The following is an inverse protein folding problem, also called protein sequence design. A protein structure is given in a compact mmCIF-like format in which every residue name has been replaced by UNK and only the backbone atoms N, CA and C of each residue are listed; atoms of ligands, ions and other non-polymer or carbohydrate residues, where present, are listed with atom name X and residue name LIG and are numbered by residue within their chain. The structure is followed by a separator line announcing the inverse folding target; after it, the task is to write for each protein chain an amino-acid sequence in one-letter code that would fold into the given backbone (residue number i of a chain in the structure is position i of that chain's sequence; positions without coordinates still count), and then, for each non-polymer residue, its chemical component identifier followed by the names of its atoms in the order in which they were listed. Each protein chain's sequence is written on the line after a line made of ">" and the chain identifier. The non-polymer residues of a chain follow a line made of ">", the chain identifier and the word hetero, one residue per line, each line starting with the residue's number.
data_IF_458911794049
#
_entry.id   IF_458911794049
#
_cell.length_a   1.000
_cell.length_b   1.000
_cell.length_c   1.000
_cell.angle_alpha   90.00
_cell.angle_beta   90.00
_cell.angle_gamma   90.00
#
_symmetry.space_group_name_H-M   'P 1'
#
loop_
_entity.id
_entity.type
_entity.pdbx_description
1 polymer ?
#
# COMPACT_ATOMS: atom_id res chain seq x y z
N UNK A 1 -5.79 -21.85 -54.10
CA UNK A 1 -4.84 -20.97 -53.47
C UNK A 1 -5.48 -19.91 -52.64
N UNK A 2 -6.22 -18.77 -53.09
CA UNK A 2 -7.31 -18.04 -52.14
C UNK A 2 -8.01 -18.41 -51.01
N UNK A 3 -8.37 -19.76 -50.97
CA UNK A 3 -9.14 -20.46 -49.70
C UNK A 3 -8.66 -20.34 -48.49
N UNK A 4 -7.06 -21.54 -48.54
CA UNK A 4 -5.94 -21.41 -48.09
C UNK A 4 -5.68 -20.25 -46.78
N UNK A 5 -5.69 -18.78 -47.73
CA UNK A 5 -4.95 -17.89 -47.44
C UNK A 5 -6.10 -16.72 -46.23
N UNK A 6 -7.17 -17.31 -46.82
CA UNK A 6 -8.57 -16.87 -45.73
C UNK A 6 -8.70 -17.45 -44.14
N UNK A 7 -8.13 -18.99 -44.52
CA UNK A 7 -8.10 -19.47 -43.11
C UNK A 7 -6.80 -19.34 -42.24
N UNK A 8 -5.82 -19.32 -43.31
CA UNK A 8 -4.64 -18.57 -42.44
C UNK A 8 -4.70 -16.98 -41.50
N UNK A 9 -5.32 -16.18 -42.46
CA UNK A 9 -5.35 -14.91 -41.82
C UNK A 9 -6.92 -14.92 -40.67
N UNK A 10 -7.77 -15.40 -40.96
CA UNK A 10 -8.78 -16.01 -39.79
C UNK A 10 -8.09 -16.49 -38.72
N UNK A 11 -7.13 -17.68 -38.71
CA UNK A 11 -6.57 -17.99 -37.47
C UNK A 11 -5.33 -16.80 -36.82
N UNK A 12 -4.46 -16.34 -37.70
CA UNK A 12 -3.86 -14.98 -37.22
C UNK A 12 -4.63 -14.14 -36.61
N UNK A 13 -5.78 -13.39 -37.34
CA UNK A 13 -6.56 -12.49 -36.12
C UNK A 13 -6.48 -13.11 -35.23
N UNK A 14 -7.57 -14.42 -34.81
CA UNK A 14 -7.75 -14.87 -33.72
C UNK A 14 -7.16 -15.24 -32.60
N UNK A 15 -5.97 -15.76 -33.21
CA UNK A 15 -4.49 -15.56 -32.31
C UNK A 15 -4.12 -14.91 -31.65
N UNK A 16 -3.85 -13.47 -32.66
CA UNK A 16 -3.74 -11.87 -32.30
C UNK A 16 -4.59 -11.57 -31.30
N UNK A 17 -6.02 -11.84 -31.61
CA UNK A 17 -6.58 -11.39 -30.41
C UNK A 17 -6.28 -12.25 -28.97
N UNK A 18 -6.71 -12.98 -29.26
CA UNK A 18 -6.60 -14.33 -27.58
C UNK A 18 -5.33 -13.84 -27.13
N UNK A 19 -3.87 -13.47 -27.87
CA UNK A 19 -3.18 -13.69 -27.16
C UNK A 19 -3.34 -11.72 -26.96
N UNK A 20 -3.65 -11.22 -27.27
CA UNK A 20 -3.72 -9.69 -26.63
C UNK A 20 -4.19 -9.43 -24.94
N UNK A 21 -5.90 -10.52 -25.53
CA UNK A 21 -6.83 -10.42 -24.23
C UNK A 21 -6.11 -11.41 -22.93
N UNK A 22 -5.08 -12.03 -23.42
CA UNK A 22 -4.28 -13.21 -22.21
C UNK A 22 -3.43 -11.97 -21.92
N UNK A 23 -2.32 -11.62 -22.60
CA UNK A 23 -1.33 -9.90 -22.27
C UNK A 23 -2.48 -9.49 -21.31
N UNK A 24 -3.23 -8.85 -21.63
CA UNK A 24 -4.03 -8.07 -20.64
C UNK A 24 -4.63 -8.32 -19.33
N UNK A 25 -5.03 -9.55 -19.47
CA UNK A 25 -5.58 -10.28 -18.42
C UNK A 25 -4.53 -10.71 -17.12
N UNK A 26 -2.64 -11.21 -17.90
CA UNK A 26 -2.10 -11.56 -16.92
C UNK A 26 -1.36 -10.43 -16.34
N UNK A 27 -1.45 -8.82 -17.53
CA UNK A 27 -1.17 -7.68 -16.66
C UNK A 27 -1.91 -7.23 -15.58
N UNK A 28 -3.15 -7.59 -15.83
CA UNK A 28 -4.16 -6.72 -14.52
C UNK A 28 -3.79 -7.94 -13.43
N UNK A 29 -4.09 -9.27 -13.64
CA UNK A 29 -3.42 -9.85 -12.62
C UNK A 29 -2.21 -9.81 -11.79
N UNK A 30 -1.03 -9.18 -12.48
CA UNK A 30 -0.13 -9.28 -12.50
C UNK A 30 0.04 -7.65 -11.00
N UNK A 31 -0.52 -6.62 -11.40
CA UNK A 31 -0.73 -5.14 -11.21
C UNK A 31 -1.55 -5.68 -9.67
N UNK A 32 -2.45 -6.43 -9.57
CA UNK A 32 -3.27 -7.13 -8.67
C UNK A 32 -2.18 -7.51 -7.73
N UNK A 33 -1.78 -8.61 -8.09
CA UNK A 33 -0.84 -9.03 -7.17
C UNK A 33 0.30 -8.72 -6.79
N UNK A 34 0.61 -7.60 -7.37
CA UNK A 34 1.79 -7.06 -6.73
C UNK A 34 1.48 -5.95 -5.85
N UNK A 35 -0.19 -5.88 -5.13
CA UNK A 35 -1.16 -5.09 -4.52
C UNK A 35 -1.31 -5.73 -3.41
N UNK A 36 -0.94 -6.74 -3.27
CA UNK A 36 -1.38 -8.19 -2.32
C UNK A 36 -0.35 -7.63 -0.82
N UNK A 37 -0.96 -7.87 0.30
CA UNK A 37 -0.40 -8.11 1.60
C UNK A 37 0.89 -8.99 1.31
N UNK A 38 0.93 -10.24 0.85
CA UNK A 38 1.76 -11.28 0.82
C UNK A 38 2.89 -10.63 0.02
N UNK A 39 2.24 -9.70 -1.33
CA UNK A 39 3.54 -9.53 -1.95
C UNK A 39 4.34 -8.25 -1.34
N UNK A 40 3.39 -6.82 -0.64
CA UNK A 40 4.22 -6.18 -0.41
C UNK A 40 4.38 -6.45 0.81
N UNK A 41 4.16 -7.45 1.63
CA UNK A 41 5.19 -7.64 2.97
C UNK A 41 5.58 -8.76 3.32
N UNK A 42 5.86 -9.82 2.11
CA UNK A 42 6.74 -10.57 2.06
C UNK A 42 7.75 -11.29 0.80
N UNK A 43 7.89 -10.21 0.21
CA UNK A 43 8.43 -10.45 -1.54
C UNK A 43 10.00 -9.76 -0.50
N UNK A 44 10.02 -8.85 -0.43
CA UNK A 44 11.58 -8.11 0.01
C UNK A 44 11.62 -8.33 1.49
N UNK A 45 12.33 -8.87 1.91
CA UNK A 45 12.70 -9.12 3.61
C UNK A 45 13.00 -8.28 4.40
N UNK A 46 13.02 -7.14 3.95
CA UNK A 46 13.15 -5.80 4.87
C UNK A 46 11.63 -5.46 5.30
N UNK A 47 10.86 -5.53 4.19
CA UNK A 47 9.37 -5.86 4.19
C UNK A 47 8.75 -6.69 5.59
N UNK A 48 9.63 -7.70 6.14
CA UNK A 48 9.04 -8.64 7.29
C UNK A 48 8.66 -7.48 8.54
N UNK A 49 9.59 -6.15 8.97
CA UNK A 49 9.25 -5.41 9.80
C UNK A 49 8.08 -5.07 9.95
N UNK A 50 8.00 -4.19 8.54
CA UNK A 50 7.09 -3.61 8.19
C UNK A 50 5.56 -3.77 8.56
N UNK A 51 5.95 -5.44 8.09
CA UNK A 51 4.74 -6.41 8.07
C UNK A 51 4.13 -7.26 9.31
N UNK A 52 5.22 -7.35 10.29
CA UNK A 52 4.92 -7.29 12.06
C UNK A 52 4.25 -6.27 12.46
N UNK A 53 4.82 -5.33 12.02
CA UNK A 53 4.40 -4.17 12.83
C UNK A 53 3.02 -3.47 12.67
N UNK A 54 2.29 -4.15 11.09
CA UNK A 54 1.10 -3.50 10.66
C UNK A 54 0.43 -4.86 11.22
N UNK A 55 0.91 -5.96 10.69
CA UNK A 55 -0.14 -7.21 11.80
C UNK A 55 -0.23 -6.94 13.27
N UNK A 56 0.74 -6.13 14.28
CA UNK A 56 0.08 -5.09 15.68
C UNK A 56 -0.56 -4.19 15.68
N UNK A 57 -0.66 -3.35 14.35
CA UNK A 57 -1.03 -2.26 14.41
C UNK A 57 -2.53 -2.23 14.36
N UNK A 58 -3.61 -1.76 14.80
CA UNK A 58 -4.99 -1.29 14.65
C UNK A 58 -5.81 -1.88 13.38
N UNK A 59 -5.24 -1.45 12.63
CA UNK A 59 -5.66 -2.17 10.97
C UNK A 59 -5.19 -3.69 10.88
N UNK A 60 -4.28 -4.07 11.24
CA UNK A 60 -3.81 -4.92 10.36
C UNK A 60 -4.68 -6.25 11.73
N UNK A 61 -4.83 -5.82 12.70
CA UNK A 61 -5.46 -6.31 14.09
C UNK A 61 -6.92 -5.93 14.73
N UNK A 62 -7.85 -6.04 13.90
CA UNK A 62 -8.93 -5.23 14.36
C UNK A 62 -10.30 -6.70 14.94
N UNK A 63 -10.81 -5.77 16.23
CA UNK A 63 -11.89 -7.07 16.80
C UNK A 63 -13.05 -6.93 16.33
N UNK A 64 -13.49 -5.61 15.21
CA UNK A 64 -14.34 -6.32 14.30
C UNK A 64 -13.94 -7.41 12.71
N UNK A 65 -12.96 -7.59 12.17
CA UNK A 65 -12.68 -8.66 11.94
C UNK A 65 -12.40 -7.98 10.43
N UNK A 66 -12.88 -6.79 10.39
CA UNK A 66 -11.88 -5.73 9.30
C UNK A 66 -10.79 -5.65 9.32
N UNK A 67 -9.79 -6.04 8.38
CA UNK A 67 -8.64 -5.36 8.06
C UNK A 67 -8.37 -4.38 6.76
N UNK A 68 -7.40 -3.46 6.97
CA UNK A 68 -7.06 -2.74 6.05
C UNK A 68 -5.60 -3.35 5.49
N UNK A 69 -5.54 -3.86 4.22
CA UNK A 69 -4.31 -3.79 3.61
C UNK A 69 -3.33 -3.08 3.23
N UNK A 70 -2.37 -3.42 3.15
CA UNK A 70 -1.24 -2.44 2.69
C UNK A 70 -1.30 -1.78 1.32
N UNK A 71 -2.31 -1.88 0.46
CA UNK A 71 -2.97 -1.52 -1.33
C UNK A 71 -4.06 -0.38 -0.25
N UNK A 72 -4.46 -0.45 0.49
CA UNK A 72 -5.73 0.16 0.45
C UNK A 72 -5.15 1.39 1.36
N UNK A 73 -3.94 1.78 1.93
CA UNK A 73 -3.36 2.74 2.96
C UNK A 73 -2.54 3.40 1.53
N UNK A 74 -1.54 2.74 1.05
CA UNK A 74 -0.54 3.03 0.19
C UNK A 74 -0.85 3.35 -1.53
N UNK A 75 -1.54 3.15 -1.61
CA UNK A 75 -2.35 2.76 -2.82
C UNK A 75 -3.51 3.34 -3.28
N UNK A 76 -3.85 4.32 -4.27
CA UNK A 76 -5.03 4.70 -4.52
C UNK A 76 -5.60 3.59 -5.51
N UNK A 77 -6.93 3.55 -5.24
CA UNK A 77 -7.88 2.52 -5.92
C UNK A 77 -8.21 3.04 -7.05
N UNK A 78 -8.16 2.07 -8.28
CA UNK A 78 -7.79 2.91 -9.57
C UNK A 78 -9.38 3.72 -10.31
N UNK A 79 -10.36 3.43 -9.18
CA UNK A 79 -12.06 3.49 -9.18
C UNK A 79 -11.88 4.61 -8.78
N UNK A 80 -11.03 5.35 -7.72
CA UNK A 80 -10.83 6.76 -7.34
C UNK A 80 -10.93 7.90 -8.12
N UNK A 81 -11.88 8.62 -8.15
CA UNK A 81 -12.42 10.11 -8.56
C UNK A 81 -11.18 11.33 -8.71
N UNK A 82 -9.63 10.98 -7.68
CA UNK A 82 -8.53 12.02 -7.46
C UNK A 82 -7.99 11.36 -8.92
N UNK A 83 -7.74 9.89 -9.56
CA UNK A 83 -6.90 9.70 -10.35
C UNK A 83 -7.66 10.05 -11.74
N UNK A 84 -8.85 10.48 -11.93
CA UNK A 84 -9.20 10.56 -13.26
C UNK A 84 -9.93 9.34 -13.90
N UNK A 85 -9.95 9.70 -15.64
CA UNK A 85 -10.86 8.58 -16.54
C UNK A 85 -9.78 7.87 -16.78
N UNK A 86 -8.28 7.99 -16.06
CA UNK A 86 -7.03 7.26 -16.54
C UNK A 86 -6.26 6.79 -15.14
N UNK A 87 -7.40 6.51 -14.37
CA UNK A 87 -7.36 5.90 -12.85
C UNK A 87 -6.37 4.98 -12.77
N UNK A 88 -6.83 3.83 -13.68
CA UNK A 88 -5.47 2.40 -13.55
C UNK A 88 -3.75 2.85 -14.43
N UNK A 89 -4.41 3.66 -15.41
CA UNK A 89 -2.46 4.18 -15.55
C UNK A 89 -2.05 5.24 -14.80
N UNK A 90 -3.35 5.55 -14.10
CA UNK A 90 -2.19 6.58 -12.96
C UNK A 90 -1.61 5.74 -11.65
N UNK A 91 -2.66 4.52 -11.10
CA UNK A 91 -2.45 3.51 -10.32
C UNK A 91 -1.21 2.71 -10.68
N UNK A 92 -0.69 2.46 -11.67
CA UNK A 92 0.03 1.20 -12.50
C UNK A 92 1.60 2.40 -12.73
N UNK A 93 1.29 3.86 -12.50
CA UNK A 93 2.28 4.81 -12.89
C UNK A 93 2.70 4.84 -11.18
N UNK A 94 2.10 5.40 -10.38
CA UNK A 94 2.10 5.33 -9.00
C UNK A 94 3.34 3.67 -8.58
N UNK A 95 2.44 2.72 -8.69
CA UNK A 95 2.81 1.25 -8.45
C UNK A 95 4.52 1.55 -8.69
N UNK A 96 4.72 1.89 -10.37
CA UNK A 96 6.04 1.36 -10.68
C UNK A 96 7.21 2.30 -9.93
N UNK A 97 6.52 3.75 -9.49
CA UNK A 97 7.53 4.98 -9.11
C UNK A 97 7.67 4.36 -7.87
N UNK A 98 6.38 3.92 -6.67
CA UNK A 98 7.43 3.00 -5.61
C UNK A 98 7.61 1.60 -5.76
N UNK A 99 7.79 1.35 -6.22
CA UNK A 99 8.55 -0.03 -6.68
C UNK A 99 9.93 0.34 -6.91
N UNK A 100 10.18 1.19 -8.01
CA UNK A 100 11.50 2.09 -8.33
C UNK A 100 12.60 2.23 -6.94
N UNK A 101 11.65 3.56 -6.37
CA UNK A 101 12.23 3.88 -5.31
C UNK A 101 12.74 2.43 -4.19
N UNK A 102 11.89 1.68 -4.02
CA UNK A 102 12.19 0.72 -2.62
C UNK A 102 12.64 -0.31 -3.17
N UNK A 103 12.76 -0.50 -4.59
CA UNK A 103 13.74 -1.50 -5.54
C UNK A 103 15.09 -1.45 -5.33
N UNK A 104 15.38 0.03 -5.58
CA UNK A 104 16.63 0.94 -6.10
C UNK A 104 17.23 1.30 -4.30
N UNK A 105 16.86 1.16 -3.35
CA UNK A 105 17.30 1.11 -1.54
C UNK A 105 17.89 -0.35 -1.74
N UNK A 106 16.80 -1.19 -2.01
CA UNK A 106 17.59 -2.80 -1.84
C UNK A 106 18.79 -3.45 -2.63
N UNK A 107 18.65 -2.61 -3.82
CA UNK A 107 19.95 -3.15 -4.71
C UNK A 107 21.19 -2.24 -4.15
N UNK A 108 20.91 -1.09 -3.39
CA UNK A 108 22.15 -0.55 -3.03
C UNK A 108 22.56 -0.50 -1.79
N UNK A 109 22.06 -1.37 -0.78
CA UNK A 109 22.35 -2.02 -0.05
C UNK A 109 21.92 -0.90 1.20
N UNK A 110 20.86 -0.11 0.98
CA UNK A 110 20.53 0.53 1.99
C UNK A 110 19.68 -0.11 3.37
N UNK A 111 19.30 -1.09 3.10
CA UNK A 111 18.57 -1.76 4.15
C UNK A 111 19.07 -3.38 4.35
N UNK A 112 20.50 -3.50 4.08
CA UNK A 112 20.89 -4.95 3.97
C UNK A 112 21.17 -5.49 5.47
N UNK A 113 20.48 -4.89 6.53
CA UNK A 113 20.72 -5.50 8.09
C UNK A 113 19.64 -4.59 8.60
N UNK A 114 18.78 -5.63 9.75
CA UNK A 114 17.97 -5.39 10.26
C UNK A 114 18.36 -4.12 11.09
N UNK A 115 19.42 -3.71 11.56
CA UNK A 115 20.46 -2.97 11.98
C UNK A 115 20.20 -1.63 11.65
N UNK A 116 20.59 -1.53 9.85
CA UNK A 116 20.72 -0.41 8.99
C UNK A 116 18.96 0.09 8.50
N UNK A 117 18.54 -1.27 8.51
CA UNK A 117 16.69 -0.48 7.91
C UNK A 117 16.25 -0.08 9.72
N UNK A 118 16.64 -0.21 10.88
CA UNK A 118 16.25 -0.03 12.10
C UNK A 118 16.41 1.80 12.12
N UNK A 119 17.71 1.86 11.52
CA UNK A 119 18.30 3.28 11.86
C UNK A 119 17.63 4.25 10.38
N UNK A 120 17.58 3.85 9.16
CA UNK A 120 16.98 4.49 8.00
C UNK A 120 15.37 4.63 8.11
N UNK A 121 14.64 3.72 8.89
CA UNK A 121 13.41 3.67 9.31
C UNK A 121 12.61 5.26 8.76
N UNK A 122 12.89 5.53 10.31
CA UNK A 122 12.09 7.16 10.38
C UNK A 122 12.47 7.85 9.49
N UNK A 123 13.41 7.99 8.24
CA UNK A 123 13.81 8.66 7.29
C UNK A 123 12.70 8.27 5.86
N UNK A 124 12.50 7.28 5.70
CA UNK A 124 11.22 6.47 5.28
C UNK A 124 10.21 6.70 5.41
N UNK A 125 9.93 6.86 7.03
CA UNK A 125 8.45 6.99 7.70
C UNK A 125 7.92 8.54 7.16
N UNK A 126 9.31 9.18 7.25
CA UNK A 126 8.69 10.79 7.34
C UNK A 126 8.26 10.98 5.83
N UNK A 127 8.80 10.91 4.69
CA UNK A 127 8.41 10.40 3.19
C UNK A 127 7.32 9.99 3.48
N UNK A 128 6.77 8.84 3.64
CA UNK A 128 5.36 8.38 3.78
C UNK A 128 4.29 9.64 4.29
N UNK A 129 4.65 9.54 5.50
CA UNK A 129 3.48 11.26 6.29
C UNK A 129 3.72 12.23 5.13
N UNK A 130 4.75 12.39 4.52
CA UNK A 130 4.76 13.40 3.23
C UNK A 130 3.87 13.04 2.43
N UNK A 131 4.18 11.99 1.82
CA UNK A 131 2.79 11.70 1.26
C UNK A 131 1.21 11.83 1.34
N UNK A 132 1.04 10.83 2.24
CA UNK A 132 -0.53 11.27 3.20
C UNK A 132 -0.62 12.71 3.52
N UNK A 133 -0.03 13.24 3.78
CA UNK A 133 -0.09 14.93 3.70
C UNK A 133 -0.62 15.41 2.46
N UNK A 134 0.28 15.27 1.38
CA UNK A 134 0.38 15.46 0.43
C UNK A 134 -0.42 15.76 -0.39
N UNK A 135 -1.69 14.36 -0.33
CA UNK A 135 -2.56 13.89 -0.74
C UNK A 135 -4.08 13.84 -0.03
N UNK A 136 -3.88 14.62 0.96
CA UNK A 136 -5.11 15.01 2.26
C UNK A 136 -5.70 13.82 3.13
N UNK A 137 -4.58 12.70 3.51
CA UNK A 137 -5.29 11.61 3.61
C UNK A 137 -6.29 11.02 2.93
N UNK A 138 -5.75 11.37 1.28
CA UNK A 138 -7.52 10.46 0.91
C UNK A 138 -7.83 9.13 1.16
N UNK A 139 -6.17 8.19 1.60
CA UNK A 139 -6.85 7.07 1.34
C UNK A 139 -7.45 6.69 2.94
N UNK A 140 -7.20 7.08 3.84
CA UNK A 140 -7.66 7.51 5.17
C UNK A 140 -9.20 7.30 5.09
N UNK A 141 -9.09 8.28 4.38
CA UNK A 141 -10.85 9.24 3.95
C UNK A 141 -11.93 8.32 2.98
N UNK A 142 -11.15 7.09 2.38
CA UNK A 142 -12.02 6.51 1.62
C UNK A 142 -12.60 5.25 2.51
N UNK A 143 -12.33 5.36 3.50
CA UNK A 143 -12.86 4.29 4.85
C UNK A 143 -13.29 4.76 5.76
N UNK A 144 -13.05 6.45 6.38
CA UNK A 144 -13.08 7.00 7.38
C UNK A 144 -13.49 7.96 7.06
N UNK A 145 -15.55 7.88 7.44
CA UNK A 145 -16.04 9.48 7.57
C UNK A 145 -15.99 9.91 9.15
N UNK A 146 -15.29 11.37 8.81
CA UNK A 146 -15.18 12.15 9.87
C UNK A 146 -16.14 12.67 10.51
N UNK A 147 -17.40 12.84 9.30
CA UNK A 147 -18.91 13.22 10.37
C UNK A 147 -19.41 12.02 11.31
N UNK A 148 -18.85 10.65 11.19
CA UNK A 148 -19.11 9.72 12.05
C UNK A 148 -18.01 9.64 13.40
N UNK A 149 -17.20 10.22 13.07
CA UNK A 149 -16.34 9.95 14.26
C UNK A 149 -16.52 10.41 15.27
N UNK A 150 -17.26 10.78 16.11
CA UNK A 150 -17.94 10.84 17.35
C UNK A 150 -17.43 10.15 18.22
N UNK A 151 -16.75 10.36 19.59
CA UNK A 151 -17.39 9.41 20.64
C UNK A 151 -18.27 9.87 21.65
N UNK A 152 -18.96 9.60 21.72
CA UNK A 152 -19.62 9.86 22.96
C UNK A 152 -19.64 9.73 24.13
N UNK A 153 -18.62 8.58 24.90
CA UNK A 153 -17.89 8.90 25.92
C UNK A 153 -17.10 9.87 26.06
N UNK A 154 -16.32 10.55 24.84
CA UNK A 154 -15.37 11.36 25.03
C UNK A 154 -15.86 12.54 23.93
N UNK A 155 -16.60 13.42 24.11
CA UNK A 155 -16.96 14.74 23.17
C UNK A 155 -16.07 15.50 22.82
N UNK A 156 -14.99 15.65 23.35
CA UNK A 156 -13.76 16.42 23.36
C UNK A 156 -13.52 15.93 22.21
N UNK A 157 -13.30 14.32 21.88
CA UNK A 157 -12.57 13.94 20.07
C UNK A 157 -13.61 14.23 19.38
N UNK A 158 -14.56 14.20 19.70
CA UNK A 158 -15.84 14.80 18.52
C UNK A 158 -15.52 16.30 17.93
N UNK A 159 -15.18 17.24 18.85
CA UNK A 159 -14.81 18.61 18.96
C UNK A 159 -13.66 18.55 17.81
N UNK A 160 -12.89 17.72 18.12
CA UNK A 160 -11.11 17.68 17.21
C UNK A 160 -11.75 17.53 16.06
N UNK A 161 -11.99 16.30 15.73
CA UNK A 161 -12.48 15.97 14.73
C UNK A 161 -13.56 17.13 13.29
N UNK A 162 -13.87 17.81 14.16
CA UNK A 162 -15.06 18.98 13.33
C UNK A 162 -14.26 19.63 13.18
N UNK A 163 -12.97 19.98 13.82
CA UNK A 163 -12.10 20.97 13.05
C UNK A 163 -11.71 20.52 12.00
N UNK A 164 -11.00 19.42 11.81
CA UNK A 164 -10.67 18.68 10.35
C UNK A 164 -11.74 19.29 9.30
N UNK A 165 -12.67 19.56 9.52
CA UNK A 165 -13.51 20.00 7.93
C UNK A 165 -12.65 20.98 7.46
N UNK A 166 -12.27 21.92 8.12
CA UNK A 166 -11.19 23.01 7.09
C UNK A 166 -9.95 22.73 6.58
N UNK A 167 -9.86 21.26 6.79
CA UNK A 167 -8.75 20.48 6.26
C UNK A 167 -7.18 21.46 7.20
N UNK A 168 -6.84 21.01 8.21
CA UNK A 168 -6.21 21.97 9.12
C UNK A 168 -5.44 21.02 10.19
N UNK A 169 -6.04 20.02 9.94
CA UNK A 169 -5.11 19.33 10.98
C UNK A 169 -4.90 17.70 10.22
N UNK A 170 -3.44 17.52 10.45
CA UNK A 170 -2.79 16.37 10.26
C UNK A 170 -3.69 15.14 11.34
N UNK A 171 -3.73 14.39 10.17
CA UNK A 171 -4.20 12.55 11.04
C UNK A 171 -3.45 12.18 11.53
N UNK A 172 -1.94 12.21 11.37
CA UNK A 172 -1.09 10.90 11.90
C UNK A 172 -0.30 12.12 13.04
N UNK A 173 -1.05 13.34 13.50
CA UNK A 173 0.01 14.08 14.15
C UNK A 173 -0.72 13.70 15.80
N UNK A 174 -1.79 12.70 15.96
CA UNK A 174 -2.35 12.16 16.89
C UNK A 174 -2.13 10.86 16.50
N UNK A 175 -2.54 10.24 15.87
CA UNK A 175 -2.71 8.96 15.11
C UNK A 175 -1.19 8.21 14.65
N UNK A 176 -0.20 8.16 15.70
CA UNK A 176 0.97 8.28 15.28
C UNK A 176 1.61 6.28 14.83
N UNK A 177 0.60 5.61 15.64
CA UNK A 177 1.08 4.18 15.25
C UNK A 177 0.05 3.72 14.45
N UNK A 178 -1.09 4.19 13.83
CA UNK A 178 -2.39 3.83 13.06
C UNK A 178 -2.22 2.40 12.39
N UNK A 179 -1.41 2.56 11.42
CA UNK A 179 -0.69 1.49 10.40
C UNK A 179 0.43 0.39 10.91
N UNK A 180 1.29 1.06 11.46
CA UNK A 180 2.39 0.42 11.95
C UNK A 180 2.81 0.63 13.64
N UNK A 181 2.79 -0.12 14.36
CA UNK A 181 3.10 -0.61 15.70
C UNK A 181 4.76 -0.96 15.50
N UNK A 182 5.50 -0.09 15.70
CA UNK A 182 6.77 -0.76 15.34
C UNK A 182 7.49 -1.06 16.72
N UNK A 183 7.00 -0.58 17.97
CA UNK A 183 8.13 -0.59 19.59
C UNK A 183 8.12 -2.10 19.39
N UNK A 184 7.44 -3.06 18.89
CA UNK A 184 7.77 -4.35 19.26
C UNK A 184 8.76 -4.61 18.39
N UNK A 185 8.94 -4.31 17.11
CA UNK A 185 9.69 -4.46 15.82
C UNK A 185 11.05 -3.99 16.13
N UNK A 186 11.26 -2.95 16.43
CA UNK A 186 12.93 -2.17 16.81
C UNK A 186 13.25 -2.67 18.62
N UNK A 187 12.26 -3.32 19.30
CA UNK A 187 13.03 -3.86 20.46
C UNK A 187 13.66 -5.41 19.97
N UNK A 188 12.50 -5.89 19.48
CA UNK A 188 13.09 -7.23 18.80
C UNK A 188 14.59 -7.16 18.09
N UNK A 189 14.76 -6.41 17.18
CA UNK A 189 15.36 -5.72 15.94
C UNK A 189 16.72 -5.61 17.20
N UNK A 190 16.46 -5.22 18.10
CA UNK A 190 17.45 -4.14 18.51
C UNK A 190 18.34 -5.81 19.59
N UNK A 191 17.67 -6.60 20.22
CA UNK A 191 17.93 -7.55 21.09
C UNK A 191 18.29 -8.85 20.26
N UNK A 192 18.12 -8.85 19.12
CA UNK A 192 18.03 -10.09 18.20
C UNK A 192 19.12 -9.97 16.81
N UNK A 193 19.01 -8.71 16.50
CA UNK A 193 19.64 -8.30 14.68
C UNK A 193 19.03 -9.20 13.89
N UNK A 194 17.70 -9.50 14.07
CA UNK A 194 17.15 -10.15 12.99
C UNK A 194 15.82 -9.49 12.82
N UNK A 195 15.12 -9.59 11.85
CA UNK A 195 13.59 -9.25 11.56
C UNK A 195 12.37 -10.26 12.48
N UNK A 196 11.83 -9.92 13.30
CA UNK A 196 10.36 -10.96 13.82
C UNK A 196 10.17 -11.75 12.71
N UNK A 197 9.50 -12.88 13.37
CA UNK A 197 9.17 -13.93 12.50
C UNK A 197 8.17 -13.56 12.03
N UNK A 198 7.52 -13.80 10.93
CA UNK A 198 6.22 -13.30 10.41
C UNK A 198 5.62 -14.88 10.36
N UNK A 199 4.42 -15.04 11.45
CA UNK A 199 3.77 -16.03 11.63
C UNK A 199 2.89 -16.38 10.41
N UNK A 200 3.05 -17.61 9.51
CA UNK A 200 2.28 -17.94 8.34
C UNK A 200 0.88 -18.13 9.01
#
# INVERSE_FOLDING_TARGET
>A
MAERSKWFMFWVVCGSFLAGILAVCGLVSGVNWAGSDKFCGTFCHTMNGVAYAWKQGAHGRNPSGVTAGCSDCHLYNASEPVLGPLGYISLLGHKVVAASHSGFGQVIGRFDTPMTWLQQRPEVEQQEIGWFKGNNFHTCRGCHDLSLMYDKMNPSIGAWHALYKDQTLDCLSCHKDVGHDYKQVDEYIKTNNAYPPLDE
#
